data_IF_502922124886
#
_entry.id   IF_502922124886
#
_cell.length_a   1.000
_cell.length_b   1.000
_cell.length_c   1.000
_cell.angle_alpha   90.00
_cell.angle_beta   90.00
_cell.angle_gamma   90.00
#
_symmetry.space_group_name_H-M   'P 1'
#
loop_
_entity.id
_entity.type
_entity.pdbx_description
1 polymer ?
#
# COMPACT_ATOMS: atom_id res chain seq x y z
N UNK A 1 -18.72 -11.74 -7.10
CA UNK A 1 -18.27 -10.68 -8.12
C UNK A 1 -16.53 -10.20 -7.54
N UNK A 2 -15.88 -10.32 -8.97
CA UNK A 2 -14.28 -10.02 -8.84
C UNK A 2 -14.18 -8.35 -8.98
N UNK A 3 -13.75 -7.75 -7.71
CA UNK A 3 -13.59 -6.26 -8.19
C UNK A 3 -12.34 -6.52 -8.49
N UNK A 4 -12.23 -5.43 -9.64
CA UNK A 4 -11.15 -4.85 -10.18
C UNK A 4 -10.39 -4.11 -9.77
N UNK A 5 -9.14 -4.46 -9.30
CA UNK A 5 -8.29 -4.14 -8.50
C UNK A 5 -7.13 -3.92 -9.59
N UNK A 6 -6.98 -2.65 -9.66
CA UNK A 6 -5.77 -2.19 -10.85
C UNK A 6 -4.57 -1.66 -10.05
N UNK A 7 -3.70 -2.31 -10.71
CA UNK A 7 -1.97 -1.62 -9.68
C UNK A 7 -1.76 -0.28 -10.66
N UNK A 8 -2.12 0.95 -9.03
CA UNK A 8 -1.68 2.11 -9.42
C UNK A 8 -0.35 2.41 -10.21
N UNK A 9 0.24 2.16 -11.05
CA UNK A 9 1.37 2.88 -11.34
C UNK A 9 2.13 4.11 -11.42
N UNK A 10 1.05 4.80 -11.51
CA UNK A 10 1.13 6.53 -10.75
C UNK A 10 1.57 6.33 -9.18
N UNK A 11 0.94 5.46 -8.43
CA UNK A 11 1.53 5.93 -6.96
C UNK A 11 2.71 4.51 -6.52
N UNK A 12 3.15 3.80 -7.61
CA UNK A 12 3.87 2.97 -7.60
C UNK A 12 5.95 3.33 -7.37
N UNK A 13 5.40 4.90 -7.75
CA UNK A 13 6.70 5.08 -7.39
C UNK A 13 7.22 5.71 -6.13
N UNK A 14 6.24 5.66 -5.14
CA UNK A 14 6.06 5.25 -3.64
C UNK A 14 6.53 4.32 -2.91
N UNK A 15 6.80 3.03 -3.58
CA UNK A 15 7.41 2.07 -3.51
C UNK A 15 8.87 1.33 -3.75
N UNK A 16 9.47 1.68 -2.44
CA UNK A 16 11.06 1.10 -3.20
C UNK A 16 11.30 -0.49 -3.59
N UNK A 17 12.35 -0.56 -4.37
CA UNK A 17 12.39 -2.15 -4.65
C UNK A 17 12.44 -3.07 -3.78
N UNK A 18 12.59 -3.08 -2.34
CA UNK A 18 12.57 -3.72 -1.06
C UNK A 18 11.03 -3.59 -0.78
N UNK A 19 10.31 -2.82 -0.92
CA UNK A 19 9.09 -2.93 -0.36
C UNK A 19 8.29 -3.89 -1.46
N UNK A 20 8.33 -3.53 -2.60
CA UNK A 20 8.33 -4.51 -3.23
C UNK A 20 8.57 -6.41 -3.71
N UNK A 21 9.54 -5.86 -2.94
CA UNK A 21 10.05 -7.39 -2.85
C UNK A 21 9.52 -7.98 -1.25
N UNK A 22 9.11 -7.33 -0.25
CA UNK A 22 8.81 -7.44 0.83
C UNK A 22 6.93 -7.64 0.66
N UNK A 23 6.70 -7.72 -0.69
CA UNK A 23 5.20 -7.91 -1.30
C UNK A 23 3.76 -6.89 -0.86
N UNK A 24 4.78 -5.60 -0.96
CA UNK A 24 3.48 -4.34 -0.78
C UNK A 24 3.77 -3.82 -2.39
N UNK A 25 2.11 -3.45 -2.18
CA UNK A 25 1.35 -3.25 -3.78
C UNK A 25 0.45 -1.91 -3.22
N UNK A 26 0.67 -0.45 -4.30
CA UNK A 26 -0.48 -0.03 -3.66
C UNK A 26 -1.13 -0.10 -5.33
N UNK A 27 -2.57 -0.49 -4.91
CA UNK A 27 -3.89 -0.24 -5.90
C UNK A 27 -4.70 0.30 -6.02
N UNK A 28 -5.47 0.64 -6.92
CA UNK A 28 -6.63 1.40 -6.76
C UNK A 28 -7.82 0.54 -7.38
N UNK A 29 -9.31 0.67 -6.39
CA UNK A 29 -10.46 -0.02 -6.42
C UNK A 29 -11.28 0.86 -7.47
N UNK A 30 -12.38 0.18 -7.79
CA UNK A 30 -13.28 0.66 -8.73
C UNK A 30 -14.15 1.95 -8.25
N UNK A 31 -13.64 1.97 -6.96
CA UNK A 31 -14.41 3.71 -6.33
C UNK A 31 -13.33 4.42 -6.19
N UNK A 32 -12.26 4.21 -6.57
CA UNK A 32 -11.21 5.01 -6.71
C UNK A 32 -10.12 5.29 -5.47
N UNK A 33 -10.37 4.26 -4.30
CA UNK A 33 -10.20 3.89 -3.07
C UNK A 33 -8.56 3.52 -2.85
N UNK A 34 -7.27 4.43 -2.58
CA UNK A 34 -6.00 3.60 -3.01
C UNK A 34 -5.93 2.57 -1.65
N UNK A 35 -5.62 1.03 -1.59
CA UNK A 35 -5.40 0.04 -1.23
C UNK A 35 -4.07 0.58 -0.98
N UNK A 36 -3.52 0.59 0.30
CA UNK A 36 -2.03 -0.73 0.77
C UNK A 36 -2.16 -1.92 0.83
N UNK A 37 -1.62 -2.97 -0.05
CA UNK A 37 -1.58 -4.21 0.37
C UNK A 37 -0.02 -4.68 1.36
N UNK A 38 0.00 -5.82 1.75
CA UNK A 38 1.22 -6.55 2.07
C UNK A 38 0.81 -7.86 1.76
N UNK A 39 1.76 -8.47 0.70
CA UNK A 39 1.28 -9.84 0.41
C UNK A 39 -0.34 -10.10 0.02
N UNK A 40 -0.95 -8.92 -0.51
CA UNK A 40 -2.12 -9.31 -1.11
C UNK A 40 -3.03 -9.46 -0.20
N UNK A 41 -2.93 -8.86 1.15
CA UNK A 41 -3.95 -8.53 2.22
C UNK A 41 -4.05 -6.70 2.48
N UNK A 42 -4.95 -6.18 2.48
CA UNK A 42 -4.96 -5.08 2.55
C UNK A 42 -4.89 -4.70 3.86
N UNK A 43 -3.90 -3.75 4.26
CA UNK A 43 -3.06 -3.23 5.08
C UNK A 43 -3.93 -1.54 5.70
N UNK A 44 -3.91 -0.94 5.00
CA UNK A 44 -4.92 0.18 4.58
C UNK A 44 -5.71 0.32 3.56
N UNK A 45 -6.62 1.58 3.68
CA UNK A 45 -7.49 1.86 2.39
C UNK A 45 -7.83 3.37 2.92
N UNK A 46 -7.38 4.20 1.58
CA UNK A 46 -7.40 6.00 1.30
C UNK A 46 -8.77 5.81 0.56
N UNK A 47 -9.44 7.08 1.34
CA UNK A 47 -10.36 8.01 -0.09
C UNK A 47 -9.35 8.39 -0.99
N UNK A 48 -10.10 8.58 -2.18
CA UNK A 48 -9.29 9.28 -3.42
C UNK A 48 -9.22 10.75 -2.67
N UNK A 49 -9.88 11.53 -2.12
CA UNK A 49 -9.52 12.94 -1.26
C UNK A 49 -8.41 12.87 -0.13
N UNK A 50 -7.89 11.89 0.25
CA UNK A 50 -7.13 11.12 1.89
C UNK A 50 -6.06 10.66 0.93
N UNK A 51 -6.02 10.01 -0.14
CA UNK A 51 -5.20 9.48 -0.60
C UNK A 51 -3.58 10.26 -1.21
N UNK A 52 -3.07 11.33 -0.77
CA UNK A 52 -2.12 12.11 -0.76
C UNK A 52 -0.44 11.32 -0.86
N UNK A 53 0.59 11.34 -2.29
CA UNK A 53 1.46 10.43 -1.60
C UNK A 53 2.00 10.80 -0.28
N UNK A 54 2.15 12.03 0.49
CA UNK A 54 2.67 12.14 1.89
C UNK A 54 1.64 11.45 2.93
N UNK A 55 0.47 11.14 2.92
CA UNK A 55 -0.08 10.30 3.76
C UNK A 55 0.23 8.37 3.37
N UNK A 56 0.16 8.66 2.03
CA UNK A 56 0.41 6.92 2.12
C UNK A 56 1.78 6.57 2.06
N UNK A 57 2.61 7.51 1.81
CA UNK A 57 4.02 7.22 2.51
C UNK A 57 3.91 6.92 3.85
N UNK A 58 3.60 8.15 5.04
CA UNK A 58 3.40 8.13 5.81
C UNK A 58 3.16 6.83 6.98
N UNK A 59 2.08 6.02 6.25
CA UNK A 59 1.27 5.20 6.80
C UNK A 59 1.86 4.09 6.08
N UNK A 60 2.65 3.74 5.07
CA UNK A 60 3.79 2.86 4.65
C UNK A 60 5.04 2.81 5.96
N UNK A 61 5.66 3.77 6.00
CA UNK A 61 6.62 4.33 6.94
C UNK A 61 6.34 3.51 8.61
N UNK A 62 4.94 3.65 8.71
CA UNK A 62 4.17 3.44 10.60
C UNK A 62 4.14 2.10 9.93
N UNK A 63 3.68 1.48 9.08
CA UNK A 63 3.60 -0.14 8.96
C UNK A 63 4.76 -1.06 8.93
N UNK A 64 5.79 0.15 7.97
CA UNK A 64 6.98 -0.46 8.07
C UNK A 64 7.54 -0.90 9.40
N UNK A 65 7.36 0.02 10.62
CA UNK A 65 7.63 0.38 12.05
C UNK A 65 7.47 -0.56 12.44
N UNK A 66 5.89 -0.95 12.88
CA UNK A 66 5.27 -1.99 12.84
C UNK A 66 5.44 -3.18 12.96
N UNK A 67 5.58 -3.65 11.88
CA UNK A 67 6.06 -4.70 10.84
C UNK A 67 7.29 -5.67 11.45
N UNK A 68 8.41 -4.22 11.29
CA UNK A 68 9.88 -4.77 12.08
C UNK A 68 10.26 -5.08 13.42
N UNK A 69 8.90 -5.22 14.21
CA UNK A 69 8.55 -5.88 15.49
C UNK A 69 8.23 -7.76 15.16
N UNK A 70 7.84 -7.79 14.07
CA UNK A 70 7.58 -9.31 13.45
C UNK A 70 9.12 -10.19 12.89
N UNK A 71 10.16 -8.97 13.08
CA UNK A 71 11.41 -10.10 12.82
C UNK A 71 12.17 -10.72 14.06
N UNK A 72 11.33 -12.21 13.99
CA UNK A 72 12.24 -13.12 14.98
C UNK A 72 13.14 -13.59 15.22
N UNK A 73 14.31 -13.43 15.93
CA UNK A 73 15.91 -13.24 16.12
C UNK A 73 16.17 -14.90 15.06
#
# INVERSE_FOLDING_TARGET
MSSKQEIDESASFLLTSDDRANGFSIVVDEFRNTRLLAWGYTVASFSERTATPEVVRGFLDLIKAKCLFYVAP
#
